data_IF_877356396106
#
_entry.id   IF_877356396106
#
_cell.length_a   1.000
_cell.length_b   1.000
_cell.length_c   1.000
_cell.angle_alpha   90.00
_cell.angle_beta   90.00
_cell.angle_gamma   90.00
#
_symmetry.space_group_name_H-M   'P 1'
#
loop_
_entity.id
_entity.type
_entity.pdbx_description
1 polymer ?
#
# COMPACT_ATOMS: atom_id res chain seq x y z
N UNK A 1 -23.52 -18.57 -1.82
CA UNK A 1 -24.69 -17.72 -2.13
C UNK A 1 -24.67 -17.67 -3.91
N UNK A 2 -25.61 -17.85 -4.48
CA UNK A 2 -25.53 -18.39 -5.94
C UNK A 2 -25.68 -16.93 -6.81
N UNK A 3 -26.67 -16.19 -5.89
CA UNK A 3 -27.14 -14.73 -6.22
C UNK A 3 -26.23 -13.92 -6.31
N UNK A 4 -25.41 -13.58 -5.06
CA UNK A 4 -24.97 -12.67 -4.89
C UNK A 4 -23.36 -12.63 -5.80
N UNK A 5 -23.22 -13.69 -5.91
CA UNK A 5 -21.93 -14.56 -6.86
C UNK A 5 -22.29 -14.02 -8.60
N UNK A 6 -23.93 -14.31 -9.09
CA UNK A 6 -24.64 -13.71 -10.57
C UNK A 6 -24.04 -12.38 -10.33
N UNK A 7 -24.86 -11.62 -9.34
CA UNK A 7 -24.60 -10.46 -9.44
C UNK A 7 -22.94 -9.48 -9.56
N UNK A 8 -22.06 -10.38 -8.55
CA UNK A 8 -20.74 -9.85 -8.77
C UNK A 8 -20.30 -10.62 -10.46
N UNK A 9 -20.75 -11.84 -10.94
CA UNK A 9 -20.48 -11.60 -12.23
C UNK A 9 -20.76 -10.83 -13.36
N UNK A 10 -21.70 -10.12 -12.76
CA UNK A 10 -22.59 -9.10 -14.17
C UNK A 10 -21.69 -8.08 -14.12
N UNK A 11 -20.55 -8.12 -13.02
CA UNK A 11 -19.99 -6.42 -13.22
C UNK A 11 -18.46 -6.57 -13.92
N UNK A 12 -18.22 -7.77 -14.24
CA UNK A 12 -17.44 -8.62 -15.10
C UNK A 12 -16.00 -8.35 -14.04
N UNK A 13 -15.86 -8.06 -12.99
CA UNK A 13 -14.60 -8.24 -12.07
C UNK A 13 -14.47 -8.84 -11.07
N UNK A 14 -13.47 -9.56 -10.90
CA UNK A 14 -13.14 -10.34 -9.93
C UNK A 14 -13.17 -9.80 -8.77
N UNK A 15 -13.87 -10.12 -7.37
CA UNK A 15 -13.71 -9.38 -6.51
C UNK A 15 -13.82 -10.80 -5.02
N UNK A 16 -13.06 -10.68 -4.02
CA UNK A 16 -12.75 -11.50 -3.00
C UNK A 16 -12.68 -10.37 -1.53
N UNK A 17 -13.10 -10.81 -0.40
CA UNK A 17 -13.35 -9.88 0.46
C UNK A 17 -13.15 -10.84 1.89
N UNK A 18 -11.88 -10.27 2.39
CA UNK A 18 -11.63 -10.71 3.60
C UNK A 18 -11.85 -9.92 4.85
N UNK A 19 -13.10 -10.96 5.78
CA UNK A 19 -13.61 -10.59 6.64
C UNK A 19 -13.07 -10.28 7.90
N UNK A 20 -12.60 -9.69 8.93
CA UNK A 20 -11.81 -9.19 10.05
C UNK A 20 -12.40 -9.19 11.63
N UNK A 21 -12.29 -10.25 12.18
CA UNK A 21 -12.95 -9.65 13.51
C UNK A 21 -12.25 -8.75 14.52
N UNK A 22 -12.75 -7.51 14.57
CA UNK A 22 -12.45 -5.96 15.16
C UNK A 22 -11.52 -6.47 16.67
N UNK A 23 -12.11 -7.76 17.35
CA UNK A 23 -11.10 -7.29 18.32
C UNK A 23 -9.87 -8.81 18.25
N UNK A 24 -9.91 -8.92 16.85
CA UNK A 24 -8.57 -9.82 17.03
C UNK A 24 -7.51 -9.07 16.15
N UNK A 25 -7.74 -8.01 15.23
CA UNK A 25 -7.07 -7.90 14.45
C UNK A 25 -6.58 -5.95 14.85
N UNK A 26 -5.29 -5.37 14.58
CA UNK A 26 -4.84 -4.19 15.39
C UNK A 26 -6.17 -3.44 15.36
N UNK A 27 -6.38 -2.37 15.61
CA UNK A 27 -7.21 -1.44 15.67
C UNK A 27 -6.94 -0.30 14.03
N UNK A 28 -7.59 -0.67 13.11
CA UNK A 28 -7.35 0.05 11.96
C UNK A 28 -7.82 1.44 11.51
N UNK A 29 -6.93 2.86 11.43
CA UNK A 29 -7.46 3.46 11.44
C UNK A 29 -9.11 3.51 10.63
N UNK A 30 -9.66 4.85 11.46
CA UNK A 30 -10.85 5.05 11.02
C UNK A 30 -10.86 5.32 9.44
N UNK A 31 -12.10 4.81 8.60
CA UNK A 31 -12.26 4.81 7.40
C UNK A 31 -12.27 6.30 6.89
N UNK A 32 -11.61 6.73 5.96
CA UNK A 32 -11.09 7.74 5.44
C UNK A 32 -12.51 8.07 4.69
N UNK A 33 -12.89 9.35 4.41
CA UNK A 33 -14.31 9.54 3.66
C UNK A 33 -13.67 9.44 2.16
N UNK A 34 -13.96 8.64 1.34
CA UNK A 34 -13.60 8.33 0.01
C UNK A 34 -14.87 8.44 -0.86
N UNK A 35 -14.60 8.79 -2.11
CA UNK A 35 -15.58 9.09 -2.97
C UNK A 35 -15.20 7.43 -3.79
N UNK A 36 -16.42 6.55 -3.80
CA UNK A 36 -15.87 5.46 -4.06
C UNK A 36 -16.45 5.43 -5.78
N UNK A 37 -15.69 4.86 -6.74
CA UNK A 37 -15.83 4.29 -8.14
C UNK A 37 -17.79 3.42 -8.00
N UNK A 38 -18.82 3.50 -8.75
CA UNK A 38 -19.89 3.16 -8.58
C UNK A 38 -19.57 1.99 -8.65
N UNK A 39 -18.82 1.11 -9.43
CA UNK A 39 -18.39 -0.52 -9.42
C UNK A 39 -18.23 -0.60 -8.23
N UNK A 40 -17.16 -0.24 -7.67
CA UNK A 40 -17.24 -0.81 -5.98
C UNK A 40 -17.95 -0.15 -4.90
N UNK A 41 -19.63 0.44 -5.22
CA UNK A 41 -19.83 1.27 -4.14
C UNK A 41 -21.05 -0.20 -4.55
N UNK A 42 -21.22 -0.70 -5.78
CA UNK A 42 -22.11 -1.43 -6.52
C UNK A 42 -21.59 -3.21 -5.64
N UNK A 43 -20.29 -3.45 -5.84
CA UNK A 43 -20.00 -5.01 -4.79
C UNK A 43 -20.34 -4.85 -3.96
N UNK A 44 -19.29 -3.19 -2.63
CA UNK A 44 -19.81 -3.36 -1.52
C UNK A 44 -21.44 -3.93 -0.87
N UNK A 45 -22.27 -2.85 -1.58
CA UNK A 45 -23.29 -2.74 -1.39
C UNK A 45 -24.18 -4.63 -1.33
N UNK A 46 -23.71 -5.35 -2.87
CA UNK A 46 -24.09 -6.33 -2.91
C UNK A 46 -23.38 -7.51 -1.83
N UNK A 47 -22.25 -7.44 -0.94
CA UNK A 47 -21.48 -7.91 -0.62
C UNK A 47 -22.08 -7.65 1.10
N UNK A 48 -22.34 -6.09 1.99
CA UNK A 48 -23.00 -5.76 2.59
C UNK A 48 -24.16 -6.62 2.94
N UNK A 49 -25.24 -6.44 1.83
CA UNK A 49 -26.54 -7.45 2.00
C UNK A 49 -26.50 -8.63 2.27
N UNK A 50 -25.58 -9.41 1.24
CA UNK A 50 -25.40 -11.03 1.48
C UNK A 50 -24.87 -11.17 3.07
N UNK A 51 -23.73 -10.58 3.52
CA UNK A 51 -23.26 -10.49 5.05
C UNK A 51 -24.26 -9.99 6.26
N UNK A 52 -25.33 -9.42 6.07
CA UNK A 52 -26.18 -8.79 7.34
C UNK A 52 -27.43 -10.20 7.44
N UNK A 53 -27.73 -10.52 5.93
CA UNK A 53 -28.85 -11.62 5.94
C UNK A 53 -28.16 -13.03 6.52
N UNK A 54 -26.61 -13.29 6.16
CA UNK A 54 -25.88 -14.30 6.62
C UNK A 54 -25.79 -14.49 8.09
N UNK A 55 -25.42 -13.53 8.86
CA UNK A 55 -24.82 -13.04 9.94
C UNK A 55 -25.50 -11.91 10.47
N UNK A 56 -26.87 -11.73 11.14
CA UNK A 56 -27.86 -11.12 11.82
C UNK A 56 -27.28 -10.68 12.81
N UNK A 57 -27.26 -9.13 13.49
CA UNK A 57 -26.98 -8.58 14.40
C UNK A 57 -25.26 -8.32 14.15
N UNK A 58 -24.93 -8.60 13.54
CA UNK A 58 -23.03 -8.00 13.13
C UNK A 58 -23.31 -6.89 12.29
N UNK A 59 -22.46 -5.72 12.56
CA UNK A 59 -22.19 -4.56 12.18
C UNK A 59 -20.74 -4.67 10.71
N UNK A 60 -20.79 -4.18 9.46
CA UNK A 60 -19.21 -4.34 8.45
C UNK A 60 -18.92 -2.90 8.69
N UNK A 61 -17.58 -2.81 8.92
CA UNK A 61 -16.92 -1.54 8.46
C UNK A 61 -16.00 -1.63 7.34
N UNK A 62 -15.69 -1.10 6.28
CA UNK A 62 -14.62 -1.70 5.14
C UNK A 62 -13.85 -0.50 5.68
N UNK A 63 -12.24 -1.14 5.56
CA UNK A 63 -10.94 -0.71 5.56
C UNK A 63 -10.73 -0.52 4.30
N UNK A 64 -10.57 0.52 3.32
CA UNK A 64 -10.30 0.74 2.13
C UNK A 64 -8.33 0.76 1.67
N UNK A 65 -7.37 1.31 2.98
CA UNK A 65 -6.21 1.06 3.39
C UNK A 65 -5.73 -0.66 3.08
N UNK A 66 -6.41 -1.31 3.35
CA UNK A 66 -5.71 -2.66 2.90
C UNK A 66 -6.35 -3.42 1.69
N UNK A 67 -6.94 -2.27 0.91
CA UNK A 67 -7.84 -3.53 -0.49
C UNK A 67 -6.87 -3.14 -1.19
N UNK A 68 -6.47 -4.13 -2.20
CA UNK A 68 -5.54 -4.58 -3.00
C UNK A 68 -6.54 -4.69 -4.61
N UNK A 69 -6.09 -3.78 -5.72
CA UNK A 69 -6.54 -4.51 -6.94
C UNK A 69 -5.46 -4.78 -7.83
N UNK A 70 -6.36 -5.27 -9.15
CA UNK A 70 -5.08 -5.34 -10.18
C UNK A 70 -5.91 -4.91 -11.51
N UNK A 71 -5.02 -3.88 -11.85
CA UNK A 71 -5.81 -2.54 -13.20
C UNK A 71 -5.27 -3.46 -14.01
N UNK A 72 -5.90 -3.53 -15.07
CA UNK A 72 -5.06 -3.56 -16.79
C UNK A 72 -5.19 -2.29 -17.44
N UNK A 73 -3.79 -2.16 -17.47
CA UNK A 73 -3.87 -0.63 -18.85
C UNK A 73 -3.22 -1.29 -19.88
N UNK A 74 -4.13 -0.62 -20.91
CA UNK A 74 -3.59 -0.24 -22.03
C UNK A 74 -3.27 0.93 -22.40
N UNK A 75 -2.07 1.08 -22.37
CA UNK A 75 -1.42 2.34 -23.02
C UNK A 75 -1.24 2.87 -24.58
N UNK A 76 -2.01 1.57 -25.65
CA UNK A 76 -2.11 1.89 -27.06
C UNK A 76 -2.99 2.80 -27.31
N UNK A 77 -4.43 3.04 -26.64
CA UNK A 77 -5.56 3.33 -27.01
C UNK A 77 -6.04 4.63 -26.70
N UNK A 78 -5.16 4.76 -25.41
CA UNK A 78 -5.66 6.06 -24.99
C UNK A 78 -4.76 7.08 -25.23
N UNK A 79 -3.55 7.03 -25.97
CA UNK A 79 -3.22 8.26 -26.62
C UNK A 79 -4.16 9.07 -27.72
N UNK A 80 -4.76 9.88 -27.24
CA UNK A 80 -5.29 10.86 -27.98
C UNK A 80 -4.94 12.07 -28.36
N UNK A 81 -4.23 11.86 -29.29
CA UNK A 81 -3.58 12.68 -30.06
C UNK A 81 -2.24 13.15 -29.43
N UNK A 82 -1.13 12.07 -30.35
CA UNK A 82 -0.25 12.73 -30.90
C UNK A 82 0.04 11.98 -32.38
N UNK A 83 -1.03 12.46 -33.40
CA UNK A 83 -0.72 12.27 -34.56
C UNK A 83 -1.06 13.61 -35.66
N UNK A 84 -0.20 14.21 -35.67
CA UNK A 84 -0.27 15.31 -36.77
C UNK A 84 1.13 16.03 -36.24
N UNK A 85 1.98 15.98 -37.49
CA UNK A 85 1.92 16.45 -38.61
C UNK A 85 3.33 15.96 -39.80
N UNK A 86 3.30 14.72 -40.21
CA UNK A 86 4.07 14.33 -41.50
C UNK A 86 3.79 15.61 -42.71
N UNK A 87 4.57 16.50 -42.47
CA UNK A 87 4.16 18.10 -43.96
C UNK A 87 5.02 17.46 -44.64
N UNK A 88 4.96 16.38 -45.58
CA UNK A 88 5.30 16.08 -47.12
C UNK A 88 5.28 17.41 -47.53
N UNK A 89 6.35 18.15 -47.75
CA UNK A 89 6.46 18.83 -49.01
C UNK A 89 7.52 18.68 -49.56
N UNK A 90 7.44 18.21 -50.93
CA UNK A 90 7.87 18.29 -52.05
C UNK A 90 8.56 19.63 -52.74
N UNK A 91 9.82 19.18 -52.45
CA UNK A 91 10.79 20.73 -53.20
C UNK A 91 11.89 19.86 -53.99
N UNK A 92 11.67 20.03 -55.54
CA UNK A 92 12.52 19.57 -56.61
C UNK A 92 13.17 20.90 -56.66
N UNK A 93 14.76 20.95 -56.29
CA UNK A 93 15.66 21.80 -57.19
C UNK A 93 17.29 21.05 -57.45
N UNK A 94 17.74 20.48 -58.63
CA UNK A 94 19.17 20.53 -58.51
C UNK A 94 20.19 21.61 -58.51
N UNK A 95 21.51 20.97 -58.16
CA UNK A 95 22.25 21.26 -58.67
C UNK A 95 23.92 21.18 -58.14
N UNK A 96 24.69 20.40 -58.58
CA UNK A 96 26.24 20.09 -58.73
C UNK A 96 27.16 21.16 -57.88
N UNK A 97 27.77 20.61 -56.92
CA UNK A 97 29.31 20.71 -57.88
C UNK A 97 30.33 20.05 -56.29
N UNK A 98 31.33 19.64 -57.04
CA UNK A 98 32.76 19.03 -56.80
C UNK A 98 33.50 20.47 -55.68
N UNK A 99 33.88 19.52 -54.36
CA UNK A 99 35.75 19.35 -55.43
C UNK A 99 36.45 17.95 -54.02
N UNK A 100 37.12 17.23 -55.02
CA UNK A 100 38.58 16.76 -54.44
C UNK A 100 39.30 17.33 -52.34
N UNK A 101 40.04 16.31 -52.58
CA UNK A 101 40.68 15.34 -52.60
C UNK A 101 41.81 14.49 -51.90
N UNK A 102 42.43 13.91 -51.86
CA UNK A 102 43.55 12.63 -51.56
C UNK A 102 44.44 12.93 -50.22
N UNK A 103 45.02 11.85 -49.96
CA UNK A 103 45.30 10.41 -50.70
C UNK A 103 46.11 9.25 -49.98
N UNK A 104 46.47 8.04 -50.49
CA UNK A 104 47.09 7.04 -50.68
C UNK A 104 47.73 6.30 -49.19
N UNK A 105 47.66 4.96 -49.32
CA UNK A 105 48.90 4.26 -50.08
C UNK A 105 48.54 2.74 -49.20
N UNK A 106 48.79 1.76 -50.42
CA UNK A 106 49.69 0.45 -50.91
C UNK A 106 49.79 -0.46 -49.09
N UNK A 107 49.20 -1.86 -49.20
CA UNK A 107 49.35 -2.74 -50.18
C UNK A 107 50.47 -4.54 -49.32
N UNK A 108 49.89 -5.13 -49.35
CA UNK A 108 50.57 -7.14 -49.59
C UNK A 108 51.09 -7.09 -48.74
N UNK A 109 50.43 -8.48 -48.42
CA UNK A 109 50.77 -10.04 -48.01
C UNK A 109 51.52 -10.75 -46.87
N UNK A 110 50.94 -11.41 -45.97
CA UNK A 110 51.56 -12.68 -45.99
C UNK A 110 50.57 -13.52 -44.97
N UNK A 111 50.46 -14.72 -45.47
CA UNK A 111 50.28 -15.86 -44.53
C UNK A 111 50.75 -16.47 -43.97
N UNK A 112 51.28 -18.07 -43.06
CA UNK A 112 49.72 -18.49 -42.48
C UNK A 112 50.78 -18.86 -41.16
N UNK A 113 50.03 -19.45 -40.06
CA UNK A 113 50.42 -20.48 -39.03
C UNK A 113 49.20 -20.46 -37.37
N UNK A 114 47.87 -21.18 -37.74
CA UNK A 114 47.74 -21.91 -36.40
C UNK A 114 47.37 -21.71 -35.48
N UNK A 115 46.73 -21.01 -34.89
CA UNK A 115 46.11 -22.24 -33.90
C UNK A 115 44.18 -21.75 -33.12
N UNK A 116 43.02 -22.65 -33.23
CA UNK A 116 41.96 -22.93 -32.91
C UNK A 116 41.27 -21.58 -32.26
N UNK A 117 40.31 -21.12 -32.19
CA UNK A 117 38.72 -21.47 -32.12
C UNK A 117 37.46 -20.93 -31.95
N UNK A 118 36.29 -21.19 -31.88
CA UNK A 118 35.07 -21.46 -32.49
C UNK A 118 34.32 -21.15 -33.03
N UNK A 119 33.68 -21.61 -33.93
CA UNK A 119 32.61 -21.65 -34.68
C UNK A 119 31.42 -20.49 -34.29
N UNK A 120 31.55 -18.85 -35.09
CA UNK A 120 30.46 -17.85 -35.29
C UNK A 120 29.76 -18.50 -36.36
N UNK A 121 28.32 -18.95 -36.00
CA UNK A 121 27.30 -18.28 -37.58
C UNK A 121 26.68 -17.30 -37.67
N UNK A 122 26.94 -16.88 -38.76
CA UNK A 122 26.08 -15.69 -39.24
C UNK A 122 24.89 -15.35 -39.18
N UNK A 123 24.08 -14.62 -38.33
CA UNK A 123 22.72 -14.01 -38.90
C UNK A 123 22.49 -12.40 -38.68
N UNK A 124 21.70 -11.88 -39.72
CA UNK A 124 21.47 -10.63 -40.29
C UNK A 124 21.11 -9.55 -38.63
N UNK A 125 21.07 -8.20 -39.16
CA UNK A 125 20.62 -7.16 -38.33
C UNK A 125 19.51 -6.93 -38.36
N UNK A 126 18.82 -8.18 -37.61
CA UNK A 126 17.33 -7.60 -37.45
C UNK A 126 16.95 -6.64 -36.19
N UNK A 127 16.31 -5.90 -36.26
CA UNK A 127 15.80 -4.92 -35.23
C UNK A 127 15.06 -5.16 -34.28
N UNK A 128 15.97 -5.47 -33.13
CA UNK A 128 15.25 -6.49 -31.47
C UNK A 128 14.27 -5.08 -31.43
N UNK A 129 12.74 -5.10 -31.55
CA UNK A 129 11.69 -4.52 -31.40
C UNK A 129 12.00 -5.31 -29.85
N UNK A 130 11.70 -4.62 -28.84
CA UNK A 130 11.44 -5.58 -27.36
C UNK A 130 9.93 -5.48 -27.65
N UNK A 131 10.02 -6.64 -27.52
CA UNK A 131 8.15 -6.66 -27.54
C UNK A 131 7.15 -6.26 -25.75
N UNK A 132 6.47 -5.16 -26.85
CA UNK A 132 5.69 -4.73 -25.78
C UNK A 132 4.77 -5.37 -26.07
N UNK A 133 4.36 -5.53 -24.58
CA UNK A 133 2.76 -6.40 -24.62
C UNK A 133 1.90 -5.67 -24.94
N UNK A 134 0.45 -5.81 -25.56
CA UNK A 134 -0.67 -5.30 -25.92
C UNK A 134 -1.29 -4.62 -24.53
N UNK A 135 -1.34 -5.47 -23.58
CA UNK A 135 -1.85 -5.36 -22.10
C UNK A 135 -0.76 -5.26 -20.62
N UNK A 136 -0.58 -4.16 -20.13
CA UNK A 136 0.13 -4.35 -18.72
C UNK A 136 -0.72 -4.46 -17.37
N UNK A 137 -0.49 -5.30 -16.39
CA UNK A 137 -1.01 -5.73 -15.95
C UNK A 137 -0.27 -4.86 -13.66
N UNK A 138 -0.97 -4.12 -13.46
CA UNK A 138 -0.97 -3.52 -12.00
C UNK A 138 -1.34 -4.07 -10.83
N UNK A 139 -0.45 -4.25 -10.06
CA UNK A 139 -0.71 -4.62 -8.92
C UNK A 139 -1.01 -3.21 -8.05
N UNK A 140 -1.96 -2.94 -7.72
CA UNK A 140 -1.93 -1.54 -6.90
C UNK A 140 -2.94 -1.43 -5.33
N UNK A 141 -2.69 -0.66 -4.78
CA UNK A 141 -4.14 -0.43 -3.36
C UNK A 141 -5.28 0.34 -4.39
N UNK A 142 -6.25 -0.03 -3.38
CA UNK A 142 -7.96 0.48 -3.44
C UNK A 142 -7.51 2.41 -4.16
N UNK A 143 -6.57 3.21 -3.43
CA UNK A 143 -6.25 4.14 -3.53
C UNK A 143 -5.84 4.66 -4.70
N UNK A 144 -4.71 3.92 -5.09
CA UNK A 144 -4.45 4.07 -6.37
C UNK A 144 -5.39 3.54 -8.05
N UNK A 145 -5.86 2.49 -7.00
CA UNK A 145 -6.39 1.98 -8.72
C UNK A 145 -7.94 3.44 -8.89
N UNK A 146 -8.47 4.12 -7.86
CA UNK A 146 -8.99 5.52 -8.11
C UNK A 146 -8.82 6.20 -8.73
N UNK A 147 -7.43 6.73 -8.19
CA UNK A 147 -7.13 7.84 -9.06
C UNK A 147 -6.80 7.39 -10.40
N UNK A 148 -6.12 6.28 -10.88
CA UNK A 148 -6.14 5.71 -12.42
C UNK A 148 -7.56 5.51 -12.83
N UNK A 149 -8.86 4.86 -12.32
CA UNK A 149 -9.81 5.22 -12.59
C UNK A 149 -9.85 6.50 -13.53
N UNK A 150 -10.00 7.64 -13.04
CA UNK A 150 -10.29 9.07 -13.60
C UNK A 150 -9.56 9.33 -14.45
N UNK A 151 -8.37 8.61 -15.28
CA UNK A 151 -7.91 9.12 -16.17
C UNK A 151 -8.12 8.23 -17.09
N UNK A 152 -9.33 7.67 -17.24
CA UNK A 152 -9.80 6.89 -18.39
C UNK A 152 -10.79 7.86 -18.85
N UNK A 153 -11.37 9.31 -18.34
CA UNK A 153 -12.05 10.10 -18.65
C UNK A 153 -11.81 10.90 -19.47
N UNK A 154 -10.08 11.69 -18.62
CA UNK A 154 -9.69 12.69 -18.91
C UNK A 154 -7.74 12.42 -19.06
N UNK A 155 -7.72 13.24 -20.00
CA UNK A 155 -6.27 12.89 -20.26
C UNK A 155 -5.27 13.71 -19.20
N UNK A 156 -5.42 14.86 -18.88
CA UNK A 156 -4.88 15.47 -17.10
C UNK A 156 -5.38 15.67 -16.58
N UNK A 157 -5.03 15.98 -15.07
CA UNK A 157 -6.00 15.95 -13.66
C UNK A 157 -4.66 17.22 -12.93
N UNK A 158 -5.26 18.24 -13.02
CA UNK A 158 -4.45 18.85 -11.15
C UNK A 158 -4.51 18.27 -10.05
N UNK A 159 -3.48 18.63 -9.27
CA UNK A 159 -4.05 17.55 -8.11
C UNK A 159 -5.14 18.40 -7.42
N UNK A 160 -5.61 19.92 -7.09
CA UNK A 160 -6.74 19.76 -6.44
C UNK A 160 -8.05 18.68 -7.34
N UNK A 161 -8.78 19.17 -8.41
CA UNK A 161 -9.46 17.75 -9.05
C UNK A 161 -9.67 16.33 -8.81
N UNK A 162 -8.10 16.00 -8.69
CA UNK A 162 -7.90 14.48 -7.94
C UNK A 162 -8.55 14.30 -6.44
N UNK A 163 -8.05 15.38 -5.95
CA UNK A 163 -8.27 14.97 -4.45
C UNK A 163 -10.21 15.26 -4.35
N UNK A 164 -10.83 16.43 -4.97
CA UNK A 164 -11.85 16.67 -5.09
C UNK A 164 -12.62 15.50 -5.23
N UNK A 165 -12.17 14.53 -6.47
CA UNK A 165 -12.70 13.41 -7.30
C UNK A 165 -13.08 11.96 -6.36
N UNK A 166 -11.95 12.23 -5.70
CA UNK A 166 -11.68 11.35 -4.66
C UNK A 166 -11.63 10.75 -3.61
N UNK A 167 -11.91 12.38 -2.87
CA UNK A 167 -12.05 12.42 -1.15
C UNK A 167 -10.80 12.34 -0.24
N UNK A 168 -9.75 12.08 -1.10
CA UNK A 168 -8.10 11.77 -0.02
C UNK A 168 -8.11 13.01 0.57
N UNK A 169 -7.14 12.72 1.63
CA UNK A 169 -6.49 13.65 2.26
C UNK A 169 -5.19 14.31 1.74
N UNK A 170 -4.74 15.59 1.51
CA UNK A 170 -3.61 16.14 1.37
C UNK A 170 -2.23 14.95 1.13
N UNK A 171 -2.05 15.05 2.28
CA UNK A 171 -1.05 14.10 2.42
C UNK A 171 -0.91 12.31 1.92
N UNK A 172 -2.46 11.48 2.47
CA UNK A 172 -2.28 10.61 1.17
C UNK A 172 -2.62 10.65 0.02
N UNK A 173 -3.36 11.48 -0.78
CA UNK A 173 -2.82 11.88 -2.00
C UNK A 173 -1.90 11.77 -2.38
N UNK A 174 -1.29 12.99 -1.89
CA UNK A 174 0.44 13.10 -2.45
C UNK A 174 1.51 11.80 -2.39
N UNK A 175 1.35 10.99 -1.13
CA UNK A 175 1.68 9.44 -1.05
C UNK A 175 1.42 8.34 -2.36
N UNK A 176 -0.29 8.57 -2.71
CA UNK A 176 -0.33 7.47 -3.85
C UNK A 176 -0.10 8.20 -5.45
N UNK A 177 0.46 9.68 -5.45
CA UNK A 177 0.77 10.56 -6.48
C UNK A 177 1.58 9.56 -6.99
N UNK A 178 2.75 9.90 -5.56
CA UNK A 178 4.28 9.94 -5.34
C UNK A 178 4.39 7.93 -5.68
N UNK A 179 3.59 7.35 -5.96
CA UNK A 179 3.86 6.06 -5.91
C UNK A 179 3.57 5.79 -7.31
N UNK A 180 2.63 6.45 -8.13
CA UNK A 180 2.15 6.33 -9.16
C UNK A 180 3.53 6.98 -10.21
N UNK A 181 4.08 8.05 -10.21
CA UNK A 181 5.01 8.66 -11.16
C UNK A 181 6.43 8.88 -10.66
N UNK A 182 6.89 8.05 -9.34
CA UNK A 182 8.15 8.08 -9.36
C UNK A 182 9.06 7.12 -9.79
N UNK A 183 8.79 5.73 -9.24
CA UNK A 183 9.26 4.65 -9.77
C UNK A 183 9.40 4.03 -11.64
N UNK A 184 10.46 4.29 -12.39
CA UNK A 184 10.97 4.19 -13.34
C UNK A 184 10.22 2.68 -13.78
N UNK A 185 10.17 2.06 -12.73
CA UNK A 185 9.70 0.23 -13.39
C UNK A 185 8.24 0.24 -13.56
N UNK A 186 7.45 1.40 -12.75
CA UNK A 186 5.56 1.06 -12.74
C UNK A 186 5.36 2.72 -12.88
N UNK A 187 5.78 3.56 -13.80
CA UNK A 187 5.34 4.55 -14.07
C UNK A 187 4.20 5.24 -15.07
N UNK A 188 3.16 4.99 -14.45
CA UNK A 188 1.91 4.94 -14.67
C UNK A 188 1.49 6.27 -15.43
N UNK A 189 1.99 7.07 -14.63
CA UNK A 189 1.53 8.68 -14.83
C UNK A 189 3.19 9.67 -14.80
N UNK A 190 2.86 10.62 -15.42
CA UNK A 190 3.88 12.39 -15.73
C UNK A 190 3.07 13.08 -14.79
N UNK A 191 4.21 13.54 -14.46
CA UNK A 191 4.13 14.49 -13.91
C UNK A 191 4.19 16.00 -14.53
N UNK A 192 3.78 16.99 -14.39
CA UNK A 192 4.12 18.39 -15.20
C UNK A 192 4.20 19.64 -14.02
N UNK A 193 4.81 20.11 -13.65
CA UNK A 193 4.88 21.61 -13.01
C UNK A 193 5.37 22.43 -13.56
N UNK A 194 4.25 23.82 -13.75
CA UNK A 194 4.69 24.80 -13.49
C UNK A 194 4.33 25.91 -12.45
N UNK A 195 4.60 27.07 -12.85
CA UNK A 195 5.22 28.02 -11.92
C UNK A 195 3.81 28.34 -10.65
N UNK A 196 2.49 28.07 -10.79
CA UNK A 196 1.27 28.20 -10.77
C UNK A 196 0.68 26.79 -10.36
N UNK A 197 1.06 25.65 -11.06
CA UNK A 197 -0.23 24.30 -11.11
C UNK A 197 0.67 23.30 -11.03
N UNK A 198 0.24 22.21 -10.70
CA UNK A 198 0.90 20.94 -10.89
C UNK A 198 -0.22 19.89 -11.60
N UNK A 199 0.04 19.29 -12.70
CA UNK A 199 -0.65 18.45 -13.48
C UNK A 199 0.20 17.22 -13.44
N UNK A 200 -0.61 16.09 -13.48
CA UNK A 200 -0.83 14.61 -13.51
C UNK A 200 -1.58 14.16 -14.95
N UNK A 201 -0.95 13.48 -15.80
CA UNK A 201 -1.31 12.32 -17.15
C UNK A 201 -0.95 11.28 -17.04
N UNK A 202 -1.28 10.08 -18.20
CA UNK A 202 -1.16 9.15 -18.47
C UNK A 202 0.59 8.94 -18.90
N UNK A 203 1.47 8.26 -18.25
CA UNK A 203 2.59 8.01 -19.21
C UNK A 203 2.17 6.54 -21.12
N UNK A 204 2.06 7.78 -21.59
CA UNK A 204 1.50 6.87 -23.03
C UNK A 204 2.94 5.62 -23.66
N UNK A 205 3.82 7.03 -22.99
CA UNK A 205 5.42 6.02 -23.81
C UNK A 205 5.73 4.70 -22.44
N UNK A 206 4.96 4.13 -22.11
CA UNK A 206 5.39 3.61 -20.89
C UNK A 206 5.36 1.89 -21.61
N UNK A 207 7.15 1.77 -21.39
CA UNK A 207 7.49 0.26 -21.46
C UNK A 207 7.62 -0.65 -20.69
N UNK A 208 8.07 -1.59 -20.27
CA UNK A 208 8.68 -2.54 -19.44
C UNK A 208 8.63 -3.87 -20.14
N UNK A 209 9.65 -4.91 -19.73
CA UNK A 209 9.77 -6.07 -19.96
C UNK A 209 8.78 -7.28 -18.99
N UNK A 210 8.58 -6.57 -18.22
CA UNK A 210 7.62 -7.62 -17.49
C UNK A 210 6.00 -6.98 -17.59
N UNK A 211 4.83 -7.94 -17.55
CA UNK A 211 3.87 -7.54 -17.59
C UNK A 211 3.22 -7.62 -16.58
N UNK A 212 3.14 -8.35 -15.51
CA UNK A 212 2.89 -7.86 -14.32
C UNK A 212 3.90 -7.38 -13.73
N UNK A 213 3.36 -6.54 -12.68
CA UNK A 213 4.51 -5.38 -12.00
C UNK A 213 3.30 -4.85 -10.40
N UNK A 214 3.94 -4.82 -9.24
CA UNK A 214 3.92 -4.67 -8.14
C UNK A 214 3.67 -3.13 -7.56
N UNK A 215 2.81 -1.85 -7.84
CA UNK A 215 2.77 -0.59 -7.22
C UNK A 215 3.84 -0.39 -6.48
N UNK A 216 4.21 0.52 -5.87
CA UNK A 216 4.93 -0.01 -4.42
C UNK A 216 3.88 1.15 -3.53
N UNK A 217 3.53 0.56 -1.99
CA UNK A 217 2.94 1.49 -1.28
C UNK A 217 3.83 2.09 -0.85
N UNK A 218 3.68 3.66 -0.98
CA UNK A 218 4.63 4.37 0.17
C UNK A 218 4.33 4.99 1.11
N UNK A 219 4.86 4.42 1.97
CA UNK A 219 4.87 5.38 3.39
C UNK A 219 5.64 6.57 3.48
N UNK A 220 5.14 7.77 3.48
CA UNK A 220 5.82 8.85 4.00
C UNK A 220 6.10 9.01 5.42
N UNK A 221 7.69 9.03 5.04
CA UNK A 221 8.40 8.31 6.77
C UNK A 221 7.84 9.76 7.64
N UNK A 222 7.09 10.77 7.79
CA UNK A 222 6.63 11.81 8.47
C UNK A 222 6.08 11.13 9.53
N UNK A 223 5.19 9.73 9.55
CA UNK A 223 4.60 9.20 10.58
C UNK A 223 4.86 7.85 11.51
N UNK A 224 5.81 7.17 11.30
CA UNK A 224 6.31 5.54 11.89
C UNK A 224 6.47 5.98 13.43
N UNK A 225 7.24 7.10 13.78
CA UNK A 225 7.50 7.87 15.21
C UNK A 225 6.31 7.77 15.92
N UNK A 226 5.09 8.41 15.64
CA UNK A 226 4.07 8.89 16.13
C UNK A 226 2.73 7.37 16.44
N UNK A 227 2.92 6.93 15.16
CA UNK A 227 2.21 5.39 14.58
C UNK A 227 2.61 4.17 15.85
N UNK A 228 4.19 4.28 15.89
CA UNK A 228 5.17 3.58 16.87
C UNK A 228 4.44 3.67 18.59
N UNK A 229 4.58 5.23 18.34
CA UNK A 229 4.31 5.78 19.96
C UNK A 229 2.85 5.67 20.68
N UNK A 230 1.92 5.58 19.36
CA UNK A 230 0.56 5.42 19.92
C UNK A 230 0.34 3.69 19.47
N UNK A 231 1.17 3.37 19.31
CA UNK A 231 1.16 1.44 19.61
C UNK A 231 1.54 0.93 21.11
N UNK A 232 2.90 1.82 21.37
CA UNK A 232 3.49 1.58 22.51
C UNK A 232 2.49 1.91 23.78
N UNK A 233 1.74 3.70 23.08
CA UNK A 233 0.72 3.45 24.20
C UNK A 233 -0.21 2.35 24.61
N UNK A 234 -0.82 1.99 23.76
CA UNK A 234 -1.54 0.82 23.77
C UNK A 234 -1.26 -0.20 23.99
N UNK A 235 -0.03 -0.81 24.31
CA UNK A 235 0.67 -1.79 24.41
C UNK A 235 0.89 -2.08 26.61
N UNK A 236 0.94 -0.40 26.72
CA UNK A 236 1.59 -0.24 27.85
C UNK A 236 0.28 -0.06 28.67
N UNK A 237 -1.21 0.41 27.95
CA UNK A 237 -2.35 0.24 28.68
C UNK A 237 -2.45 -0.82 28.83
N UNK A 238 -2.81 -1.96 28.00
CA UNK A 238 -3.18 -3.44 27.98
C UNK A 238 -1.86 -4.27 28.64
N UNK A 239 -0.70 -3.48 29.15
CA UNK A 239 -0.34 -4.55 30.53
C UNK A 239 -0.70 -4.01 31.85
N UNK A 240 -1.40 -2.08 31.63
CA UNK A 240 -2.01 -1.82 32.70
C UNK A 240 -3.38 -3.10 33.15
N UNK A 241 -3.89 -2.96 32.08
CA UNK A 241 -5.02 -3.91 33.05
C UNK A 241 -4.96 -5.70 32.91
N UNK A 242 -3.86 -6.08 32.06
CA UNK A 242 -3.19 -7.87 32.31
C UNK A 242 -2.89 -7.60 34.11
N UNK A 243 -2.14 -6.90 34.36
CA UNK A 243 -1.89 -6.57 36.06
C UNK A 243 -2.94 -6.54 36.49
N UNK A 244 -3.96 -5.76 36.55
CA UNK A 244 -4.95 -5.58 37.14
C UNK A 244 -5.77 -6.72 37.24
N UNK A 245 -5.82 -7.24 36.14
CA UNK A 245 -6.77 -8.66 36.17
C UNK A 245 -5.96 -9.74 36.76
N UNK A 246 -5.04 -9.72 36.74
CA UNK A 246 -3.60 -11.03 37.46
C UNK A 246 -4.02 -10.74 39.42
N UNK A 247 -3.83 -9.37 39.53
CA UNK A 247 -3.76 -9.19 40.93
C UNK A 247 -5.09 -9.39 41.55
N UNK A 248 -6.61 -8.89 40.93
CA UNK A 248 -7.16 -9.60 41.41
C UNK A 248 -7.79 -11.00 41.25
N UNK A 249 -7.49 -11.35 40.48
CA UNK A 249 -7.39 -13.07 40.50
C UNK A 249 -6.62 -13.61 41.42
N UNK A 250 -5.69 -13.45 42.06
CA UNK A 250 -5.05 -13.93 42.71
C UNK A 250 -5.16 -13.55 44.47
N UNK A 251 -5.84 -12.22 44.71
CA UNK A 251 -6.58 -12.04 45.27
C UNK A 251 -7.81 -12.56 45.87
N UNK A 252 -8.89 -12.56 45.03
CA UNK A 252 -9.92 -13.03 45.27
C UNK A 252 -9.70 -14.26 45.41
N UNK A 253 -8.93 -15.21 45.37
CA UNK A 253 -8.49 -16.60 45.71
C UNK A 253 -7.48 -16.67 46.93
N UNK A 254 -6.95 -15.84 47.26
CA UNK A 254 -6.22 -15.93 48.86
C UNK A 254 -6.82 -15.62 49.53
N UNK A 255 -7.35 -14.48 49.44
CA UNK A 255 -8.27 -14.13 50.31
C UNK A 255 -7.52 -12.71 51.09
N UNK A 256 -6.09 -12.88 51.88
CA UNK A 256 -5.09 -12.05 52.16
C UNK A 256 -3.94 -12.65 51.48
N UNK A 257 -3.01 -11.44 51.38
CA UNK A 257 -1.79 -11.76 50.89
C UNK A 257 -0.71 -10.97 51.50
N UNK A 258 0.65 -11.66 51.47
CA UNK A 258 1.75 -10.20 51.80
C UNK A 258 2.26 -10.06 50.43
N UNK A 259 2.64 -8.37 50.68
CA UNK A 259 2.86 -7.87 49.55
C UNK A 259 4.49 -8.73 48.45
N UNK A 260 5.25 -9.21 49.44
CA UNK A 260 6.77 -9.75 48.79
C UNK A 260 6.04 -11.13 48.00
N UNK A 261 5.15 -12.02 48.74
CA UNK A 261 4.26 -13.33 48.06
C UNK A 261 3.48 -12.69 46.62
N UNK A 262 2.96 -11.74 47.16
CA UNK A 262 1.71 -11.55 45.55
C UNK A 262 2.66 -11.06 44.43
N UNK A 263 4.17 -10.01 44.99
CA UNK A 263 4.88 -9.32 44.07
C UNK A 263 5.40 -10.87 42.69
N UNK A 264 5.65 -11.97 43.84
CA UNK A 264 6.41 -13.21 43.12
C UNK A 264 5.33 -13.77 42.67
N UNK A 265 3.84 -14.19 42.94
CA UNK A 265 2.95 -14.65 42.47
C UNK A 265 2.71 -14.17 41.01
N UNK A 266 2.75 -13.10 41.07
CA UNK A 266 2.08 -11.77 40.01
C UNK A 266 3.06 -11.75 38.82
N UNK A 267 4.22 -11.85 39.10
CA UNK A 267 5.33 -11.89 38.19
C UNK A 267 5.82 -13.37 37.89
N UNK A 268 5.70 -14.06 38.61
CA UNK A 268 5.31 -15.56 37.93
C UNK A 268 3.95 -15.83 36.60
N UNK A 269 3.09 -15.39 36.68
CA UNK A 269 1.68 -15.26 35.73
C UNK A 269 1.86 -14.54 34.48
N UNK A 270 2.39 -13.65 34.83
CA UNK A 270 2.15 -12.41 33.58
C UNK A 270 3.61 -13.06 32.96
N UNK A 271 2.92 -12.92 31.27
CA UNK A 271 4.50 -13.33 29.98
C UNK A 271 4.93 -12.27 29.71
N UNK A 272 5.10 -10.83 30.56
CA UNK A 272 6.19 -10.12 30.26
C UNK A 272 6.76 -9.37 31.44
N UNK A 273 7.86 -8.85 31.81
CA UNK A 273 8.66 -8.38 32.60
C UNK A 273 7.86 -7.57 33.13
N UNK A 274 7.22 -7.52 34.17
CA UNK A 274 6.63 -6.38 35.07
C UNK A 274 7.64 -5.86 36.19
N UNK A 275 7.73 -4.35 35.65
CA UNK A 275 8.82 -3.38 36.49
C UNK A 275 8.11 -2.89 37.54
N UNK A 276 8.86 -3.15 39.55
CA UNK A 276 8.20 -3.13 40.64
C UNK A 276 7.36 -1.94 41.22
N UNK A 277 8.04 -0.80 40.17
CA UNK A 277 7.15 0.68 40.27
C UNK A 277 5.83 0.59 39.35
N UNK A 278 5.73 -0.82 38.58
CA UNK A 278 4.22 -0.31 37.76
C UNK A 278 3.36 -1.14 38.56
N UNK A 279 3.87 -2.53 39.34
CA UNK A 279 3.29 -3.17 39.72
C UNK A 279 2.37 -2.27 41.33
N UNK A 280 3.48 -1.37 42.02
CA UNK A 280 3.25 -0.69 43.15
C UNK A 280 1.48 0.12 42.58
N UNK A 281 1.94 0.97 41.49
CA UNK A 281 1.25 1.91 41.13
C UNK A 281 -0.13 1.46 40.97
N UNK A 282 -0.19 0.44 40.38
CA UNK A 282 -1.30 -0.59 40.04
C UNK A 282 -2.06 -1.18 41.66
N UNK A 283 -1.29 -1.34 42.41
CA UNK A 283 -1.88 -1.96 43.40
C UNK A 283 -2.68 -0.86 44.33
N UNK A 284 -1.61 0.22 44.08
CA UNK A 284 -2.45 1.90 44.82
C UNK A 284 -4.03 2.02 43.73
N UNK A 285 -3.92 2.02 43.09
CA UNK A 285 -4.93 2.10 41.95
C UNK A 285 -6.07 1.12 42.27
N UNK A 286 -5.95 -0.09 42.47
CA UNK A 286 -7.09 -1.39 42.92
C UNK A 286 -7.16 -1.06 44.87
N UNK A 287 -6.39 -0.32 45.33
CA UNK A 287 -7.03 0.45 46.88
C UNK A 287 -7.94 1.42 46.58
N UNK A 288 -8.13 2.52 45.58
CA UNK A 288 -9.02 3.57 45.34
C UNK A 288 -10.09 2.86 44.77
N UNK A 289 -10.17 1.93 44.31
CA UNK A 289 -11.04 1.40 43.43
C UNK A 289 -11.66 0.33 44.29
N UNK A 290 -11.30 0.38 45.73
CA UNK A 290 -12.05 -0.55 46.69
C UNK A 290 -12.08 -1.71 46.58
N UNK A 291 -10.90 -2.60 45.83
CA UNK A 291 -11.18 -4.29 45.70
C UNK A 291 -10.14 -4.88 46.27
N UNK A 292 -9.17 -3.68 47.01
CA UNK A 292 -8.32 -4.05 47.82
C UNK A 292 -7.55 -3.08 49.26
N UNK A 293 -7.78 -3.45 50.51
CA UNK A 293 -7.31 -3.19 51.68
C UNK A 293 -6.21 -3.30 51.95
N UNK A 294 -5.55 -2.46 52.93
CA UNK A 294 -4.52 -2.62 53.49
C UNK A 294 -4.75 -3.04 54.44
N UNK A 295 -4.08 -4.00 55.74
CA UNK A 295 -4.19 -4.34 57.03
C UNK A 295 -4.31 -3.14 57.92
N UNK A 296 -4.92 -3.12 58.77
CA UNK A 296 -4.86 -1.89 59.72
C UNK A 296 -3.27 -2.17 60.87
N UNK A 297 -2.93 -3.11 60.82
CA UNK A 297 -2.02 -2.97 61.70
C UNK A 297 -0.35 -3.34 60.85
N UNK A 298 -0.31 -4.18 59.80
CA UNK A 298 0.57 -3.86 58.74
C UNK A 298 0.45 -3.85 57.86
N UNK A 299 0.98 -2.89 56.54
CA UNK A 299 0.63 -2.35 55.74
C UNK A 299 1.40 -3.22 54.40
N UNK A 300 1.85 -4.00 54.85
CA UNK A 300 2.62 -5.17 54.30
C UNK A 300 1.66 -5.94 53.90
N UNK A 301 0.80 -6.21 54.47
CA UNK A 301 -0.89 -7.41 54.38
C UNK A 301 -1.82 -6.30 53.66
N UNK A 302 -2.21 -7.81 52.32
CA UNK A 302 -3.28 -6.58 52.01
C UNK A 302 -4.56 -8.04 51.89
N UNK A 303 -5.83 -7.17 51.93
CA UNK A 303 -7.14 -7.87 51.83
C UNK A 303 -7.37 -8.04 50.77
N UNK A 304 -8.37 -8.84 50.40
CA UNK A 304 -9.65 -8.50 48.90
C UNK A 304 -10.87 -8.29 49.96
N UNK A 305 -11.48 -6.86 49.25
CA UNK A 305 -12.77 -6.46 50.33
C UNK A 305 -14.37 -6.61 48.95
N UNK A 306 -13.89 -6.71 47.40
CA UNK A 306 -14.57 -7.04 46.59
C UNK A 306 -15.58 -8.35 46.18
#
# INVERSE_FOLDING_TARGET
DSASQEEVAKTGVSFDVATCAAGVWPPSAPTEKLILPPIAETLRQVFSNFYKAKHPGRNLSWISSLGACEVRANFSVNCFGSSSSTSSSSSTSSSSSTSSSSLTSSSSSASPAHAQEQSEEEDSPGSVHARAWPDYLFKVSESQAWILLLFNERDSMTVQEIAEATGFGSDELQRQLLALYVNKATRILLRYKDEHEERYSVNCDFQSKLRCMHVAQIQLTTHPKEEIAKVEARVSQDRDHQIDACVVRIMKAKRELRHSLLVAEVSSQLSFKCDPAMLKKRIEALIHREYLKRDDSDHNIYHYVA
#
